data_IF_128909753166
#
_entry.id   IF_128909753166
#
_cell.length_a   1.000
_cell.length_b   1.000
_cell.length_c   1.000
_cell.angle_alpha   90.00
_cell.angle_beta   90.00
_cell.angle_gamma   90.00
#
_symmetry.space_group_name_H-M   'P 1'
#
loop_
_entity.id
_entity.type
_entity.pdbx_description
1 polymer ?
#
# COMPACT_ATOMS: atom_id res chain seq x y z
N UNK A 1 -19.04 30.11 -6.99
CA UNK A 1 -17.45 30.33 -6.62
C UNK A 1 -16.80 30.92 -7.50
N UNK A 2 -17.27 30.06 -8.94
CA UNK A 2 -16.37 30.17 -9.99
C UNK A 2 -15.81 32.17 -10.36
N UNK A 3 -17.04 32.89 -10.25
CA UNK A 3 -17.37 34.34 -10.67
C UNK A 3 -16.56 35.14 -9.52
N UNK A 4 -15.77 34.78 -8.29
CA UNK A 4 -15.02 35.42 -7.73
C UNK A 4 -13.36 35.16 -7.83
N UNK A 5 -13.41 34.32 -7.95
CA UNK A 5 -12.03 33.79 -8.61
C UNK A 5 -11.40 33.94 -10.01
N UNK A 6 -11.88 34.35 -10.95
CA UNK A 6 -11.53 35.56 -12.30
C UNK A 6 -12.03 36.44 -11.89
N UNK A 7 -12.46 37.12 -11.16
CA UNK A 7 -12.17 38.85 -10.53
C UNK A 7 -11.41 39.25 -10.00
N UNK A 8 -10.67 38.58 -8.91
CA UNK A 8 -9.79 38.66 -8.00
C UNK A 8 -8.28 38.65 -8.99
N UNK A 9 -8.15 37.66 -9.73
CA UNK A 9 -7.43 37.42 -10.64
C UNK A 9 -6.90 38.42 -11.65
N UNK A 10 -8.45 39.39 -12.46
CA UNK A 10 -8.59 39.92 -13.29
C UNK A 10 -8.30 41.49 -12.40
N UNK A 11 -8.43 41.45 -10.90
CA UNK A 11 -8.02 42.72 -10.64
C UNK A 11 -6.18 42.59 -9.82
N UNK A 12 -6.19 41.50 -9.54
CA UNK A 12 -4.55 41.23 -9.56
C UNK A 12 -3.71 41.57 -10.76
N UNK A 13 -3.90 41.66 -12.04
CA UNK A 13 -3.31 41.58 -13.48
C UNK A 13 -3.85 43.11 -13.78
N UNK A 14 -4.50 44.04 -13.65
CA UNK A 14 -4.62 45.17 -13.99
C UNK A 14 -3.85 45.94 -13.30
N UNK A 15 -3.39 46.23 -11.70
CA UNK A 15 -2.47 47.27 -11.25
C UNK A 15 -1.17 47.10 -11.04
N UNK A 16 -0.23 46.13 -11.27
CA UNK A 16 1.02 45.95 -11.16
C UNK A 16 1.78 45.68 -12.22
N UNK A 17 1.52 45.40 -13.67
CA UNK A 17 2.47 45.12 -14.88
C UNK A 17 3.27 43.58 -14.29
N UNK A 18 3.42 43.03 -12.64
CA UNK A 18 4.25 42.17 -12.64
C UNK A 18 3.35 40.67 -12.49
N UNK A 19 3.81 40.29 -13.61
CA UNK A 19 3.58 38.83 -13.83
C UNK A 19 3.54 37.58 -12.96
N UNK A 20 4.77 38.27 -11.89
CA UNK A 20 5.06 36.89 -11.15
C UNK A 20 4.16 36.46 -10.09
N UNK A 21 3.42 37.38 -9.27
CA UNK A 21 2.26 36.45 -8.69
C UNK A 21 1.13 34.90 -8.98
N UNK A 22 0.98 36.13 -10.54
CA UNK A 22 0.23 35.07 -11.27
C UNK A 22 0.87 33.32 -11.91
N UNK A 23 2.32 33.72 -12.23
CA UNK A 23 3.28 32.61 -12.37
C UNK A 23 3.79 31.59 -11.18
N UNK A 24 3.61 32.75 -9.87
CA UNK A 24 4.12 31.42 -8.30
C UNK A 24 2.94 30.74 -8.39
N UNK A 25 1.53 31.16 -8.38
CA UNK A 25 0.15 30.47 -8.32
C UNK A 25 0.28 29.45 -8.97
N UNK A 26 0.43 29.59 -10.44
CA UNK A 26 0.65 28.75 -11.34
C UNK A 26 1.65 27.82 -11.06
N UNK A 27 2.82 28.51 -10.91
CA UNK A 27 4.03 27.44 -10.68
C UNK A 27 4.05 26.40 -9.16
N UNK A 28 3.12 26.84 -8.13
CA UNK A 28 2.41 25.75 -6.82
C UNK A 28 1.82 25.01 -7.57
N UNK A 29 0.86 25.34 -8.33
CA UNK A 29 -0.06 24.10 -8.64
C UNK A 29 0.41 23.24 -9.61
N UNK A 30 1.07 23.78 -10.59
CA UNK A 30 1.80 22.51 -11.21
C UNK A 30 3.07 21.80 -10.44
N UNK A 31 3.75 22.54 -9.71
CA UNK A 31 4.66 21.52 -8.53
C UNK A 31 3.33 20.58 -7.77
N UNK A 32 1.97 20.33 -7.14
CA UNK A 32 1.50 20.02 -6.65
C UNK A 32 0.74 18.63 -7.48
N UNK A 33 1.06 18.95 -8.58
CA UNK A 33 -0.12 18.20 -9.71
C UNK A 33 1.11 16.97 -10.29
N UNK A 34 2.42 17.80 -10.32
CA UNK A 34 3.60 16.90 -10.83
C UNK A 34 4.61 16.24 -9.93
N UNK A 35 4.65 16.48 -8.56
CA UNK A 35 5.21 16.29 -7.13
C UNK A 35 4.28 14.96 -7.24
N UNK A 36 4.85 13.86 -7.44
CA UNK A 36 4.44 12.49 -7.01
C UNK A 36 4.32 12.39 -5.65
N UNK A 37 3.14 12.29 -4.66
CA UNK A 37 2.44 12.16 -3.21
C UNK A 37 3.61 11.20 -2.87
N UNK A 38 4.50 11.29 -1.87
CA UNK A 38 5.53 10.45 -1.18
C UNK A 38 4.80 8.62 -1.17
N UNK A 39 5.40 7.64 -1.84
CA UNK A 39 4.83 6.36 -1.68
C UNK A 39 4.67 6.28 -0.04
N UNK A 40 3.94 5.18 0.10
CA UNK A 40 2.90 4.76 1.29
C UNK A 40 4.73 4.41 1.63
N UNK A 41 4.63 4.01 3.20
CA UNK A 41 5.40 3.22 4.08
C UNK A 41 5.74 1.53 3.39
N UNK A 42 4.51 1.37 3.67
CA UNK A 42 4.40 -0.05 3.00
C UNK A 42 4.88 -0.64 1.53
N UNK A 43 4.83 0.19 0.65
CA UNK A 43 5.03 0.46 -0.58
C UNK A 43 6.94 0.29 -0.46
N UNK A 44 7.28 1.01 -0.11
CA UNK A 44 8.68 1.44 0.37
C UNK A 44 9.55 0.26 1.46
N UNK A 45 8.91 -0.36 2.03
CA UNK A 45 9.15 -1.61 2.57
C UNK A 45 8.98 -2.65 1.79
N UNK A 46 8.17 -3.16 0.95
CA UNK A 46 7.95 -3.91 -0.02
C UNK A 46 9.16 -3.25 -1.07
N UNK A 47 9.56 -2.87 -1.66
CA UNK A 47 10.38 -2.39 -2.81
C UNK A 47 12.10 -2.60 -2.10
N UNK A 48 12.08 -2.52 -1.25
CA UNK A 48 13.29 -2.97 -0.15
C UNK A 48 13.90 -4.20 0.28
N UNK A 49 12.28 -5.22 0.23
CA UNK A 49 12.66 -6.48 0.73
C UNK A 49 12.12 -7.61 -0.01
N UNK A 50 11.75 -6.73 -1.22
CA UNK A 50 11.15 -7.82 -2.28
C UNK A 50 11.27 -9.42 -2.49
N UNK A 51 12.86 -9.80 -2.78
CA UNK A 51 13.03 -10.78 -3.04
C UNK A 51 12.44 -11.89 -1.85
N UNK A 52 12.81 -11.21 -0.09
CA UNK A 52 12.54 -11.87 0.47
C UNK A 52 10.85 -12.33 0.93
N UNK A 53 9.81 -11.35 0.30
CA UNK A 53 8.79 -11.36 0.47
C UNK A 53 8.16 -12.41 -0.88
N UNK A 54 9.16 -12.68 -1.84
CA UNK A 54 8.65 -13.55 -2.73
C UNK A 54 9.50 -15.03 -2.27
N UNK A 55 10.20 -15.08 -1.57
CA UNK A 55 10.83 -16.35 -1.27
C UNK A 55 10.10 -16.90 -0.12
N UNK A 56 9.74 -15.87 0.92
CA UNK A 56 8.36 -16.49 1.68
C UNK A 56 7.53 -17.42 0.91
N UNK A 57 6.62 -16.83 -0.19
CA UNK A 57 5.54 -17.14 -1.18
C UNK A 57 6.13 -18.24 -1.45
N UNK A 58 7.46 -18.60 -2.34
CA UNK A 58 7.70 -19.82 -2.75
C UNK A 58 7.80 -21.11 -1.88
N UNK A 59 8.40 -20.42 -0.57
CA UNK A 59 8.21 -21.47 0.68
C UNK A 59 7.25 -22.14 1.28
N UNK A 60 6.18 -21.22 1.17
CA UNK A 60 4.54 -21.51 1.19
C UNK A 60 4.01 -22.20 0.09
N UNK A 61 4.41 -21.91 -1.18
CA UNK A 61 3.74 -22.85 -2.27
C UNK A 61 4.58 -24.23 -2.37
N UNK A 62 5.87 -24.52 -1.94
CA UNK A 62 6.54 -25.79 -2.41
C UNK A 62 6.41 -26.76 -0.77
N UNK A 63 6.94 -26.31 -0.03
CA UNK A 63 6.80 -26.74 0.94
C UNK A 63 5.99 -26.81 2.77
N UNK A 64 5.10 -25.52 2.33
CA UNK A 64 4.61 -24.84 3.42
C UNK A 64 5.18 -24.77 4.48
N UNK A 65 4.46 -23.62 5.47
CA UNK A 65 5.05 -23.24 6.60
C UNK A 65 4.64 -24.02 7.59
N UNK A 66 5.55 -24.06 8.51
CA UNK A 66 5.02 -24.98 10.25
C UNK A 66 4.26 -23.65 10.53
N UNK A 67 3.01 -24.61 11.35
CA UNK A 67 1.83 -23.85 11.73
C UNK A 67 2.55 -23.38 12.78
N UNK A 68 1.91 -21.73 13.32
CA UNK A 68 2.58 -21.27 14.40
C UNK A 68 1.95 -21.58 16.13
N UNK A 69 3.11 -22.52 16.58
CA UNK A 69 2.88 -23.05 17.62
C UNK A 69 2.90 -22.44 19.01
N UNK A 70 3.50 -21.20 18.26
CA UNK A 70 3.49 -19.99 19.91
C UNK A 70 2.54 -18.85 19.70
N UNK A 71 2.71 -17.90 18.50
CA UNK A 71 2.00 -16.56 18.72
C UNK A 71 1.00 -16.92 17.86
N UNK A 72 0.96 -17.28 16.82
CA UNK A 72 -0.02 -17.48 15.68
C UNK A 72 -0.95 -18.38 15.86
N UNK A 73 -1.88 -18.02 16.77
CA UNK A 73 -3.02 -18.58 17.39
C UNK A 73 -4.43 -18.63 16.57
N UNK A 74 -4.37 -17.87 15.36
CA UNK A 74 -5.76 -17.68 14.31
C UNK A 74 -5.61 -18.67 13.50
N UNK A 75 -7.02 -19.44 13.01
CA UNK A 75 -6.76 -20.27 11.90
C UNK A 75 -5.75 -19.30 10.82
N UNK A 76 -5.21 -20.02 9.93
CA UNK A 76 -4.56 -19.82 8.53
C UNK A 76 -3.50 -18.70 9.15
N UNK A 77 -2.89 -18.15 10.52
CA UNK A 77 -1.58 -18.21 10.13
C UNK A 77 -0.54 -19.01 10.65
N UNK A 78 0.08 -18.12 10.28
CA UNK A 78 1.82 -18.85 10.38
C UNK A 78 2.96 -18.18 10.65
N UNK A 79 3.72 -18.62 11.64
CA UNK A 79 5.28 -18.25 12.13
C UNK A 79 6.45 -18.18 10.96
N UNK A 80 6.81 -17.05 10.59
CA UNK A 80 8.18 -17.05 9.52
C UNK A 80 9.14 -17.50 9.97
N UNK A 81 9.96 -18.44 9.39
CA UNK A 81 11.53 -18.81 9.52
C UNK A 81 12.51 -17.94 10.25
N UNK A 82 13.47 -17.94 10.74
CA UNK A 82 14.52 -16.99 11.51
C UNK A 82 15.03 -16.51 10.60
N UNK A 83 14.70 -15.16 11.08
CA UNK A 83 15.47 -13.86 9.93
C UNK A 83 14.97 -13.40 8.44
N UNK A 84 13.28 -14.02 9.07
CA UNK A 84 12.07 -13.28 8.11
C UNK A 84 11.41 -12.28 8.90
N UNK A 85 11.54 -12.03 10.40
CA UNK A 85 10.45 -11.80 11.29
C UNK A 85 10.41 -10.19 11.16
N UNK A 86 11.24 -9.20 10.40
CA UNK A 86 10.75 -8.06 10.27
C UNK A 86 9.88 -7.92 8.84
N UNK A 87 10.18 -8.93 8.04
CA UNK A 87 8.45 -8.66 7.05
C UNK A 87 7.14 -8.53 7.69
N UNK A 88 6.75 -8.98 8.68
CA UNK A 88 5.26 -8.97 9.38
C UNK A 88 5.55 -8.40 10.97
N UNK A 89 4.88 -7.50 11.38
CA UNK A 89 4.82 -7.10 12.80
C UNK A 89 4.53 -8.35 13.93
N UNK A 90 3.53 -9.44 13.09
CA UNK A 90 2.96 -10.65 14.39
C UNK A 90 3.37 -11.86 13.18
N UNK A 91 2.14 -11.80 12.07
CA UNK A 91 1.78 -13.69 11.40
C UNK A 91 2.00 -13.09 10.14
N UNK A 92 1.92 -14.32 9.50
CA UNK A 92 1.63 -14.45 7.93
C UNK A 92 0.64 -14.92 7.66
N UNK A 93 -0.55 -14.56 7.42
CA UNK A 93 -1.69 -15.03 6.64
C UNK A 93 -1.54 -16.06 5.29
N UNK A 94 -1.92 -17.51 5.51
CA UNK A 94 -2.37 -18.02 4.12
C UNK A 94 -3.52 -18.53 3.82
N UNK A 95 -4.27 -18.01 2.68
CA UNK A 95 -5.68 -18.69 2.78
C UNK A 95 -6.00 -19.56 1.55
N UNK A 96 -6.13 -20.94 1.39
CA UNK A 96 -6.68 -21.91 0.45
C UNK A 96 -5.00 -21.95 -0.22
N UNK A 97 -3.88 -21.64 0.22
CA UNK A 97 -2.71 -22.00 -0.22
C UNK A 97 -2.16 -20.63 -1.48
N UNK A 98 -3.37 -19.91 -1.74
CA UNK A 98 -3.70 -19.06 -2.87
C UNK A 98 -3.28 -17.79 -2.66
N UNK A 99 -3.51 -17.20 -1.25
CA UNK A 99 -3.50 -15.88 -0.80
C UNK A 99 -2.06 -15.82 0.16
N UNK A 100 -1.35 -14.92 0.13
CA UNK A 100 -0.35 -14.51 1.20
C UNK A 100 -0.32 -13.89 1.61
N UNK A 101 -0.69 -13.15 3.12
CA UNK A 101 -0.88 -11.61 3.84
C UNK A 101 0.05 -11.05 4.72
N UNK A 102 0.86 -10.45 4.82
CA UNK A 102 1.68 -9.77 5.22
C UNK A 102 1.57 -8.69 5.84
N UNK A 103 1.48 -8.16 7.05
CA UNK A 103 1.34 -7.21 8.09
C UNK A 103 2.34 -6.53 8.28
N UNK A 104 3.23 -6.12 7.56
CA UNK A 104 4.61 -5.50 7.57
C UNK A 104 4.73 -4.60 9.02
N UNK A 105 3.86 -3.65 9.35
CA UNK A 105 3.72 -2.76 9.91
C UNK A 105 2.57 -2.91 10.97
N UNK A 106 2.69 -1.73 11.99
CA UNK A 106 1.38 -1.69 12.79
C UNK A 106 0.58 -1.34 12.48
N UNK A 107 0.30 -1.24 11.35
CA UNK A 107 -0.28 0.25 10.50
C UNK A 107 -1.58 -0.92 9.70
N UNK A 108 -2.64 -0.28 9.08
CA UNK A 108 -4.03 -0.54 8.84
C UNK A 108 -3.53 -1.59 7.41
N UNK A 109 -2.07 -1.35 6.55
CA UNK A 109 -1.70 -1.60 5.61
C UNK A 109 -1.07 -3.00 5.43
N UNK A 110 -1.92 -4.05 4.80
CA UNK A 110 -1.27 -5.48 4.50
C UNK A 110 -0.31 -5.45 3.13
N UNK A 111 0.43 -6.32 3.07
CA UNK A 111 0.68 -6.74 1.56
C UNK A 111 0.41 -7.77 1.40
N UNK A 112 -0.01 -7.92 0.51
CA UNK A 112 -0.82 -8.80 -0.14
C UNK A 112 -0.18 -10.00 -1.55
N UNK A 113 0.28 -11.08 -1.82
CA UNK A 113 0.21 -11.94 -2.72
C UNK A 113 -0.83 -12.85 -2.89
N UNK A 114 -1.32 -12.48 -4.26
CA UNK A 114 -2.12 -13.24 -5.14
C UNK A 114 -1.51 -13.98 -5.99
N UNK A 115 -1.49 -15.70 -5.85
CA UNK A 115 -1.68 -16.58 -7.40
C UNK A 115 -1.99 -16.46 -8.55
N UNK A 116 -3.55 -15.68 -8.58
CA UNK A 116 -4.29 -15.35 -9.43
C UNK A 116 -5.12 -14.51 -9.19
N UNK A 117 -5.20 -13.05 -10.00
CA UNK A 117 -5.92 -12.06 -9.50
C UNK A 117 -7.40 -12.28 -9.13
N UNK A 118 -8.49 -13.60 -9.45
CA UNK A 118 -9.30 -14.37 -8.87
C UNK A 118 -9.69 -14.29 -7.41
N UNK A 119 -8.52 -14.44 -7.11
CA UNK A 119 -7.75 -15.19 -5.54
C UNK A 119 -8.23 -14.21 -4.33
N UNK A 120 -8.33 -12.88 -4.97
CA UNK A 120 -8.29 -11.89 -4.20
C UNK A 120 -9.38 -11.66 -3.16
N UNK A 121 -10.58 -12.20 -3.61
CA UNK A 121 -11.64 -12.13 -2.71
C UNK A 121 -11.39 -13.15 -1.53
N UNK A 122 -10.64 -13.79 -1.09
CA UNK A 122 -10.45 -14.98 -0.01
C UNK A 122 -9.62 -13.65 0.76
N UNK A 123 -8.78 -12.60 0.27
CA UNK A 123 -7.82 -12.03 1.29
C UNK A 123 -8.73 -11.37 2.56
N UNK A 124 -8.21 -11.56 3.47
CA UNK A 124 -9.16 -10.86 4.26
C UNK A 124 -9.01 -9.40 4.36
N UNK A 125 -7.47 -8.54 4.26
CA UNK A 125 -7.74 -7.26 4.54
C UNK A 125 -7.89 -6.36 2.92
N UNK A 126 -7.75 -7.28 1.89
CA UNK A 126 -7.91 -7.02 0.72
C UNK A 126 -9.96 -6.91 0.25
N UNK A 127 -10.41 -7.78 0.62
CA UNK A 127 -11.31 -8.12 0.58
C UNK A 127 -12.82 -8.26 1.13
N UNK A 128 -12.32 -8.77 2.61
CA UNK A 128 -13.24 -9.16 3.55
C UNK A 128 -13.68 -7.92 4.62
N UNK A 129 -13.11 -7.59 4.89
CA UNK A 129 -12.81 -6.49 5.91
C UNK A 129 -12.62 -4.88 4.99
N UNK A 130 -11.67 -4.66 4.28
CA UNK A 130 -10.73 -4.01 4.12
C UNK A 130 -10.91 -3.75 2.38
N UNK A 131 -10.08 -2.82 1.40
CA UNK A 131 -10.13 -2.82 0.35
C UNK A 131 -8.43 -2.73 -0.40
N UNK A 132 -8.64 -3.26 -1.73
CA UNK A 132 -7.05 -2.57 -2.67
C UNK A 132 -6.84 -1.41 -2.51
N UNK A 133 -5.63 -0.92 -1.68
CA UNK A 133 -5.61 0.79 -1.71
C UNK A 133 -4.44 0.77 -3.31
N UNK A 134 -3.74 0.25 -3.32
CA UNK A 134 -2.53 -0.24 -4.73
C UNK A 134 -2.13 -1.39 -4.98
N UNK A 135 -2.51 -1.62 -6.08
CA UNK A 135 -1.43 -2.53 -7.67
C UNK A 135 -0.03 -2.34 -7.47
N UNK A 136 0.87 -3.54 -6.51
CA UNK A 136 2.17 -3.14 -6.79
C UNK A 136 2.72 -3.40 -7.73
N UNK A 137 2.34 -5.08 -8.25
CA UNK A 137 2.85 -6.33 -9.51
C UNK A 137 1.36 -6.33 -9.78
N UNK A 138 1.95 -7.64 -10.83
CA UNK A 138 0.37 -8.47 -11.12
C UNK A 138 0.01 -9.04 -10.32
N UNK A 139 0.39 -9.81 -9.11
CA UNK A 139 0.27 -10.75 -8.60
C UNK A 139 0.35 -10.17 -7.06
N UNK A 140 0.71 -8.51 -6.91
CA UNK A 140 1.32 -8.35 -4.95
C UNK A 140 0.33 -7.45 -5.26
N UNK A 141 -0.18 -6.66 -3.83
CA UNK A 141 -1.52 -5.78 -3.48
C UNK A 141 -0.50 -5.31 -2.08
N UNK A 142 -1.39 -3.99 -2.38
CA UNK A 142 -1.79 -3.28 -0.62
C UNK A 142 -2.93 -2.93 -0.38
N UNK A 143 -3.32 -3.36 1.16
CA UNK A 143 -4.86 -3.31 1.00
C UNK A 143 -4.97 -2.86 2.42
N UNK A 144 -5.78 -2.50 2.30
CA UNK A 144 -6.12 -1.40 3.62
C UNK A 144 -7.34 -1.91 5.20
N UNK A 145 -7.30 -2.60 5.98
CA UNK A 145 -8.29 -2.89 6.93
C UNK A 145 -9.21 -1.34 7.05
N UNK A 146 -10.40 -1.81 7.20
CA UNK A 146 -11.56 -0.36 7.32
C UNK A 146 -11.65 -0.33 8.20
N UNK A 147 -11.24 -0.70 9.64
CA UNK A 147 -11.78 -0.54 10.70
C UNK A 147 -10.96 -0.04 11.93
N UNK A 148 -10.19 0.52 11.49
CA UNK A 148 -9.17 1.38 12.11
C UNK A 148 -9.61 2.71 11.81
#
# INVERSE_FOLDING_TARGET
MLYSIVAVIKYAFSMTGNWFPGLFFVGILTASYVLPLPPVPEKTFFLEHREEFEHIVQLVQTEGLPPGITQCQALDAYELPAGYEHLTARCVFVYDDAVVEFSPTYSTFSIVFVDKPENLSASWDCAIRGAVWEQLDEQWYICVDADD
#
